data_IF_392315781034
#
_entry.id   IF_392315781034
#
_cell.length_a   1.000
_cell.length_b   1.000
_cell.length_c   1.000
_cell.angle_alpha   90.00
_cell.angle_beta   90.00
_cell.angle_gamma   90.00
#
_symmetry.space_group_name_H-M   'P 1'
#
loop_
_entity.id
_entity.type
_entity.pdbx_description
1 polymer ?
#
# COMPACT_ATOMS: atom_id res chain seq x y z
N UNK A 1 -13.97 -35.01 -31.92
CA UNK A 1 -13.67 -34.04 -32.65
C UNK A 1 -14.32 -32.65 -32.70
N UNK A 2 -15.43 -32.28 -33.46
CA UNK A 2 -16.68 -31.70 -33.93
C UNK A 2 -16.97 -30.77 -32.30
N UNK A 3 -17.17 -31.99 -31.14
CA UNK A 3 -17.74 -31.91 -29.65
C UNK A 3 -16.70 -31.41 -28.71
N UNK A 4 -15.69 -31.57 -29.26
CA UNK A 4 -14.12 -31.14 -28.24
C UNK A 4 -14.08 -29.79 -28.99
N UNK A 5 -14.12 -29.22 -29.73
CA UNK A 5 -14.09 -27.88 -30.73
C UNK A 5 -14.93 -26.75 -29.89
N UNK A 6 -16.35 -27.50 -30.01
CA UNK A 6 -17.21 -26.45 -29.12
C UNK A 6 -17.36 -26.11 -27.73
N UNK A 7 -16.71 -26.98 -27.03
CA UNK A 7 -16.37 -27.07 -25.74
C UNK A 7 -15.57 -26.37 -25.61
N UNK A 8 -13.91 -26.11 -26.16
CA UNK A 8 -13.20 -25.32 -26.43
C UNK A 8 -13.30 -24.13 -26.83
N UNK A 9 -14.21 -23.63 -27.48
CA UNK A 9 -14.95 -22.08 -27.79
C UNK A 9 -15.70 -21.26 -26.86
N UNK A 10 -16.25 -22.48 -25.59
CA UNK A 10 -17.40 -22.47 -25.16
C UNK A 10 -16.50 -21.38 -23.69
N UNK A 11 -15.22 -22.64 -23.57
CA UNK A 11 -14.99 -22.18 -22.57
C UNK A 11 -14.15 -20.73 -22.47
N UNK A 12 -12.88 -20.58 -23.64
CA UNK A 12 -12.45 -19.02 -23.72
C UNK A 12 -13.34 -18.13 -23.75
N UNK A 13 -14.52 -18.66 -24.55
CA UNK A 13 -15.39 -17.12 -24.03
C UNK A 13 -16.08 -16.81 -22.64
N UNK A 14 -16.25 -18.04 -21.66
CA UNK A 14 -16.14 -18.05 -20.13
C UNK A 14 -14.70 -17.37 -19.48
N UNK A 15 -13.59 -17.73 -20.33
CA UNK A 15 -12.91 -17.11 -19.47
C UNK A 15 -12.39 -15.96 -19.62
N UNK A 16 -12.67 -15.26 -20.89
CA UNK A 16 -12.60 -14.00 -21.36
C UNK A 16 -13.90 -12.73 -20.78
N UNK A 17 -14.97 -13.15 -20.68
CA UNK A 17 -16.01 -12.96 -20.02
C UNK A 17 -15.82 -12.92 -18.39
N UNK A 18 -15.15 -14.13 -18.25
CA UNK A 18 -14.68 -14.11 -16.62
C UNK A 18 -13.88 -12.84 -16.36
N UNK A 19 -12.58 -12.71 -16.56
CA UNK A 19 -11.73 -11.85 -16.79
C UNK A 19 -12.41 -10.41 -16.93
N UNK A 20 -12.93 -9.97 -17.83
CA UNK A 20 -13.37 -8.60 -18.54
C UNK A 20 -14.16 -8.41 -16.69
N UNK A 21 -15.00 -8.67 -16.31
CA UNK A 21 -15.92 -8.52 -15.43
C UNK A 21 -15.06 -8.47 -14.00
N UNK A 22 -13.97 -9.26 -13.65
CA UNK A 22 -12.98 -9.52 -12.85
C UNK A 22 -12.32 -7.69 -12.77
N UNK A 23 -11.81 -7.51 -14.10
CA UNK A 23 -11.08 -6.14 -14.70
C UNK A 23 -12.53 -4.57 -13.94
N UNK A 24 -13.71 -5.23 -14.45
CA UNK A 24 -14.06 -4.09 -14.48
C UNK A 24 -14.23 -3.22 -12.80
N UNK A 25 -14.75 -4.71 -11.86
CA UNK A 25 -14.80 -4.57 -10.81
C UNK A 25 -13.83 -4.35 -9.78
N UNK A 26 -12.72 -4.42 -10.13
CA UNK A 26 -11.30 -3.94 -9.53
C UNK A 26 -11.39 -2.30 -10.03
N UNK A 27 -11.19 -2.12 -11.57
CA UNK A 27 -11.31 -0.31 -11.65
C UNK A 27 -12.81 0.07 -11.52
N UNK A 28 -14.19 -0.24 -10.95
CA UNK A 28 -14.51 0.50 -10.38
C UNK A 28 -14.29 0.86 -8.77
N UNK A 29 -13.81 0.05 -8.51
CA UNK A 29 -13.12 -0.13 -7.09
C UNK A 29 -12.18 1.13 -6.55
N UNK A 30 -11.60 0.70 -7.64
CA UNK A 30 -10.51 1.94 -8.00
C UNK A 30 -10.69 3.18 -7.76
N UNK A 31 -11.48 3.45 -9.27
CA UNK A 31 -12.72 4.70 -9.06
C UNK A 31 -13.08 5.12 -7.42
N UNK A 32 -13.58 4.26 -7.02
CA UNK A 32 -14.56 4.41 -5.87
C UNK A 32 -13.43 5.03 -4.87
N UNK A 33 -12.27 4.35 -4.50
CA UNK A 33 -11.46 4.67 -3.99
C UNK A 33 -10.77 6.09 -3.71
N UNK A 34 -10.30 6.17 -5.29
CA UNK A 34 -10.39 7.57 -5.70
C UNK A 34 -10.93 8.81 -4.96
N UNK A 35 -12.10 8.41 -5.62
CA UNK A 35 -13.33 9.59 -5.24
C UNK A 35 -13.30 9.56 -3.14
N UNK A 36 -12.91 9.16 -2.77
CA UNK A 36 -12.78 9.24 -1.10
C UNK A 36 -11.05 9.82 -0.73
N UNK A 37 -10.20 9.71 -1.71
CA UNK A 37 -9.20 10.23 -1.59
C UNK A 37 -9.04 11.49 -1.34
N UNK A 38 -8.15 12.22 -0.29
CA UNK A 38 -7.98 13.40 -0.20
C UNK A 38 -7.44 14.63 -1.06
N UNK A 39 -7.96 15.64 -1.12
CA UNK A 39 -7.06 16.58 -2.20
C UNK A 39 -6.27 17.05 -2.00
N UNK A 40 -5.88 17.22 -0.75
CA UNK A 40 -4.12 17.37 -0.20
C UNK A 40 -2.86 17.23 -0.48
N UNK A 41 -3.23 15.53 -0.65
CA UNK A 41 -2.37 14.65 -1.19
C UNK A 41 -1.99 14.26 -2.40
N UNK A 42 -3.11 14.94 -3.65
CA UNK A 42 -2.99 14.62 -4.65
C UNK A 42 -1.61 15.49 -5.74
N UNK A 43 -0.72 14.37 -5.70
CA UNK A 43 0.69 14.93 -6.58
C UNK A 43 1.39 14.14 -5.68
N UNK A 44 1.77 13.64 -4.45
CA UNK A 44 2.50 12.84 -3.47
C UNK A 44 3.14 11.63 -4.55
N UNK A 45 4.29 11.69 -4.37
CA UNK A 45 4.96 10.28 -5.63
C UNK A 45 4.19 9.04 -4.51
N UNK A 46 3.95 7.99 -4.98
CA UNK A 46 3.83 6.83 -4.52
C UNK A 46 2.36 6.64 -3.75
N UNK A 47 1.56 8.02 -3.84
CA UNK A 47 0.11 8.21 -3.25
C UNK A 47 -1.29 8.38 -4.08
N UNK A 48 -0.59 8.74 -5.76
CA UNK A 48 -0.93 9.48 -6.77
C UNK A 48 -1.49 8.54 -7.45
N UNK A 49 -0.52 7.23 -7.34
CA UNK A 49 -1.33 5.85 -8.27
C UNK A 49 -0.42 4.63 -7.73
N UNK A 50 -1.58 3.71 -7.71
CA UNK A 50 -1.29 2.07 -7.35
C UNK A 50 0.25 1.72 -8.12
N UNK A 51 -0.04 2.34 -9.22
CA UNK A 51 1.18 1.45 -10.55
C UNK A 51 2.55 1.43 -9.59
N UNK A 52 3.26 2.86 -9.63
CA UNK A 52 4.72 2.59 -8.88
C UNK A 52 4.99 2.19 -7.52
N UNK A 53 3.96 1.48 -6.48
CA UNK A 53 4.03 0.94 -5.87
C UNK A 53 4.20 -0.27 -6.02
N UNK A 54 3.21 -0.99 -6.91
CA UNK A 54 3.09 -2.49 -7.24
C UNK A 54 4.63 -2.66 -8.05
N UNK A 55 4.69 -1.57 -8.90
CA UNK A 55 6.49 -1.95 -9.59
C UNK A 55 7.56 -1.93 -8.30
N UNK A 56 7.52 -1.34 -7.68
CA UNK A 56 8.62 -1.13 -6.60
C UNK A 56 8.49 -2.43 -5.56
N UNK A 57 7.32 -3.15 -5.26
CA UNK A 57 7.43 -4.22 -4.78
C UNK A 57 7.56 -5.74 -5.63
N UNK A 58 7.05 -5.20 -6.99
CA UNK A 58 7.83 -6.74 -7.81
C UNK A 58 8.97 -6.77 -8.00
N UNK A 59 9.78 -5.19 -8.28
CA UNK A 59 11.53 -5.12 -7.88
C UNK A 59 11.78 -5.67 -6.94
N UNK A 60 11.61 -5.46 -6.00
CA UNK A 60 12.09 -5.97 -4.53
C UNK A 60 11.51 -7.39 -4.37
N UNK A 61 10.83 -8.24 -4.63
CA UNK A 61 10.54 -9.54 -4.50
C UNK A 61 11.55 -10.07 -5.51
N UNK A 62 12.09 -9.51 -7.03
CA UNK A 62 12.52 -10.07 -7.57
C UNK A 62 14.08 -10.64 -7.51
N UNK A 63 14.69 -8.59 -6.80
CA UNK A 63 16.03 -8.73 -6.18
C UNK A 63 15.98 -10.07 -4.44
N UNK A 64 14.91 -10.11 -4.14
CA UNK A 64 14.90 -10.68 -2.83
C UNK A 64 15.39 -12.42 -3.49
N UNK A 65 14.14 -12.83 -4.54
CA UNK A 65 14.72 -14.08 -4.88
C UNK A 65 15.97 -14.27 -5.75
N UNK A 66 16.51 -13.20 -6.22
CA UNK A 66 17.72 -13.48 -6.52
C UNK A 66 19.02 -13.83 -6.07
N UNK A 67 18.85 -12.75 -4.77
CA UNK A 67 19.81 -12.62 -4.16
C UNK A 67 20.35 -13.96 -3.22
N UNK A 68 19.56 -14.84 -2.75
CA UNK A 68 20.30 -16.18 -2.19
C UNK A 68 20.86 -16.68 -3.71
N UNK A 69 20.79 -16.75 -4.71
CA UNK A 69 21.48 -17.43 -6.15
C UNK A 69 22.69 -16.97 -6.18
N UNK A 70 22.95 -15.46 -6.18
CA UNK A 70 24.20 -14.96 -6.44
C UNK A 70 24.56 -14.34 -5.02
N UNK A 71 24.08 -15.18 -3.92
CA UNK A 71 24.94 -14.99 -2.31
C UNK A 71 25.88 -16.64 -2.45
N UNK A 72 25.21 -17.70 -2.80
CA UNK A 72 25.63 -19.18 -2.60
C UNK A 72 27.30 -18.86 -2.66
N UNK A 73 27.97 -18.47 -3.36
CA UNK A 73 29.65 -18.41 -3.92
C UNK A 73 30.07 -17.43 -3.13
N UNK A 74 29.55 -16.56 -2.45
CA UNK A 74 30.39 -15.77 -1.59
C UNK A 74 30.12 -15.66 -0.03
N UNK A 75 31.47 -15.33 0.16
CA UNK A 75 31.12 -14.71 1.93
C UNK A 75 29.96 -13.53 2.40
N UNK A 76 29.64 -13.70 3.39
CA UNK A 76 28.42 -12.57 3.65
C UNK A 76 29.34 -11.31 4.21
N UNK A 77 28.66 -10.37 3.39
CA UNK A 77 28.91 -8.83 3.59
C UNK A 77 28.83 -8.76 5.02
N UNK A 78 30.38 -7.77 5.39
CA UNK A 78 29.96 -7.23 6.84
C UNK A 78 29.42 -5.59 6.32
N UNK A 79 28.28 -5.58 6.41
CA UNK A 79 27.67 -4.24 6.37
C UNK A 79 27.33 -3.48 7.68
N UNK A 80 27.91 -3.62 8.95
CA UNK A 80 28.13 -3.53 10.04
C UNK A 80 28.05 -1.66 10.26
N UNK A 81 29.07 -1.08 9.03
CA UNK A 81 29.20 0.44 9.00
C UNK A 81 28.19 0.95 8.39
N UNK A 82 26.89 0.42 7.92
CA UNK A 82 26.17 1.07 6.92
C UNK A 82 24.78 0.70 7.94
N UNK A 83 24.65 -0.36 8.50
CA UNK A 83 23.58 -0.66 9.37
C UNK A 83 23.37 0.13 10.58
N UNK A 84 24.74 0.52 11.27
CA UNK A 84 24.63 1.08 12.79
C UNK A 84 23.91 2.25 12.62
N UNK A 85 24.43 3.47 11.12
CA UNK A 85 23.68 4.85 11.29
C UNK A 85 22.16 4.92 10.11
N UNK A 86 21.76 3.26 9.67
CA UNK A 86 20.51 3.09 9.26
C UNK A 86 19.73 2.75 10.20
N UNK A 87 19.98 2.04 11.47
CA UNK A 87 19.14 2.06 12.77
C UNK A 87 18.87 3.49 13.14
N UNK A 88 20.23 3.90 13.15
CA UNK A 88 20.23 5.39 14.34
C UNK A 88 19.04 6.47 13.38
N UNK A 89 19.25 6.65 12.36
CA UNK A 89 18.16 7.02 11.10
C UNK A 89 16.62 6.58 11.68
N UNK A 90 16.45 5.35 11.49
CA UNK A 90 15.38 4.67 11.97
C UNK A 90 14.54 5.38 13.43
N UNK A 91 15.86 5.28 14.35
CA UNK A 91 15.42 5.20 15.79
C UNK A 91 15.04 6.95 15.45
N UNK A 92 15.57 7.62 15.46
CA UNK A 92 15.48 9.17 15.39
C UNK A 92 14.12 9.56 14.30
N UNK A 93 13.71 9.15 13.48
CA UNK A 93 12.76 9.24 12.59
C UNK A 93 11.12 8.66 13.51
N UNK A 94 11.56 7.61 14.28
CA UNK A 94 10.45 6.84 14.13
C UNK A 94 10.14 8.07 15.99
N UNK A 95 11.10 8.51 17.34
CA UNK A 95 10.54 8.93 17.74
C UNK A 95 10.57 10.63 17.33
N UNK A 96 10.33 11.20 15.86
CA UNK A 96 9.66 12.01 15.22
C UNK A 96 8.50 12.06 14.83
N UNK A 97 8.22 10.82 14.65
CA UNK A 97 6.79 10.73 14.29
C UNK A 97 5.80 10.07 15.76
N UNK A 98 6.34 9.96 16.44
CA UNK A 98 6.16 9.94 17.47
C UNK A 98 5.61 10.91 18.65
N UNK A 99 6.67 11.76 18.98
CA UNK A 99 6.51 13.08 19.04
C UNK A 99 5.29 14.28 18.53
N UNK A 100 5.37 14.26 17.51
CA UNK A 100 4.06 14.96 16.66
C UNK A 100 2.83 14.31 16.91
N UNK A 101 2.51 12.67 17.00
CA UNK A 101 1.60 12.17 17.03
C UNK A 101 1.42 12.38 18.61
N UNK A 102 2.10 12.46 19.67
CA UNK A 102 1.84 12.58 20.85
C UNK A 102 1.54 14.43 20.95
N UNK A 103 1.97 14.94 20.80
CA UNK A 103 1.38 16.39 20.18
C UNK A 103 0.31 16.88 19.79
N UNK A 104 -0.30 15.94 18.86
CA UNK A 104 -1.53 16.30 17.97
C UNK A 104 -2.49 15.72 19.02
N UNK A 105 -2.06 14.19 19.68
CA UNK A 105 -2.89 13.24 20.45
C UNK A 105 -3.42 14.39 21.97
N UNK A 106 -2.84 15.56 22.21
CA UNK A 106 -2.61 16.31 23.81
C UNK A 106 -3.28 17.42 22.86
N UNK A 107 -3.23 18.34 21.41
CA UNK A 107 -4.32 19.19 21.02
C UNK A 107 -6.16 18.69 21.36
N UNK A 108 -6.15 17.65 21.16
CA UNK A 108 -7.23 16.96 20.92
C UNK A 108 -8.08 16.56 22.10
N UNK A 109 -7.20 16.63 23.20
CA UNK A 109 -7.65 16.58 24.70
C UNK A 109 -8.15 17.59 25.57
N UNK A 110 -7.23 18.53 25.33
CA UNK A 110 -7.10 20.22 25.43
C UNK A 110 -8.57 20.70 25.03
N UNK A 111 -8.85 20.41 23.64
CA UNK A 111 -9.78 20.88 23.04
C UNK A 111 -11.26 20.35 23.72
N UNK A 112 -11.35 18.84 23.63
CA UNK A 112 -12.16 17.98 24.79
C UNK A 112 -12.95 18.56 25.52
N UNK A 113 -11.37 19.28 26.42
CA UNK A 113 -12.12 19.62 27.72
C UNK A 113 -12.11 21.00 27.64
N UNK A 114 -12.48 21.67 26.80
CA UNK A 114 -13.11 23.26 26.05
C UNK A 114 -14.20 23.03 25.61
N UNK A 115 -15.17 22.31 24.78
CA UNK A 115 -16.60 22.48 23.94
C UNK A 115 -16.94 21.25 25.16
N UNK A 116 -17.96 22.31 25.86
CA UNK A 116 -18.59 21.70 26.88
C UNK A 116 -19.60 20.82 26.12
N UNK A 117 -20.08 19.56 26.19
CA UNK A 117 -20.77 18.65 25.09
C UNK A 117 -22.35 19.79 25.42
N UNK A 118 -22.78 20.52 24.33
CA UNK A 118 -23.89 20.70 24.32
C UNK A 118 -25.14 19.45 23.77
N UNK A 119 -25.73 18.59 24.97
CA UNK A 119 -26.34 17.41 24.51
C UNK A 119 -27.76 18.05 24.35
N UNK A 120 -28.30 18.19 22.80
CA UNK A 120 -29.12 18.51 22.25
C UNK A 120 -30.52 17.79 22.99
N UNK A 121 -31.70 17.92 23.14
CA UNK A 121 -32.39 16.97 23.42
C UNK A 121 -33.07 16.38 22.14
N UNK A 122 -33.42 15.36 22.16
CA UNK A 122 -33.75 15.27 20.99
C UNK A 122 -35.15 14.99 21.42
N UNK A 123 -36.06 15.19 20.40
CA UNK A 123 -37.56 15.32 20.67
C UNK A 123 -38.05 14.77 19.36
#
# INVERSE_FOLDING_TARGET
MLQECVGESVTMETLFNSTHNMFSEVYGFYLYTLSLSDYRTRGWPLVDSPVPTILYTTVYLFIVWLGPRLMKDRPPFRLTWALVPYNLAMAFLNFYIASEVRHSLQTHVDIGAIVPRHDSPVR
#
